data_IF_884367594447
#
_entry.id   IF_884367594447
#
_cell.length_a   1.000
_cell.length_b   1.000
_cell.length_c   1.000
_cell.angle_alpha   90.00
_cell.angle_beta   90.00
_cell.angle_gamma   90.00
#
_symmetry.space_group_name_H-M   'P 1'
#
loop_
_entity.id
_entity.type
_entity.pdbx_description
1 polymer ?
#
# COMPACT_ATOMS: atom_id res chain seq x y z
N UNK A 1 42.35 6.08 -18.55
CA UNK A 1 41.64 4.66 -18.84
C UNK A 1 42.23 3.95 -18.16
N UNK A 2 42.11 3.73 -16.83
CA UNK A 2 43.11 2.59 -16.30
C UNK A 2 42.42 1.42 -16.37
N UNK A 3 42.55 0.17 -17.50
CA UNK A 3 42.21 -1.20 -17.52
C UNK A 3 42.88 -1.33 -16.45
N UNK A 4 41.54 -1.76 -15.36
CA UNK A 4 41.64 -2.51 -14.08
C UNK A 4 41.90 -3.75 -14.57
N UNK A 5 42.80 -4.82 -15.14
CA UNK A 5 43.03 -6.48 -15.12
C UNK A 5 42.16 -7.05 -14.42
N UNK A 6 40.94 -7.44 -15.12
CA UNK A 6 40.04 -8.13 -13.74
C UNK A 6 40.78 -9.49 -13.72
N UNK A 7 41.69 -9.69 -12.46
CA UNK A 7 42.07 -11.00 -11.85
C UNK A 7 41.20 -12.04 -12.15
N UNK A 8 41.64 -13.25 -13.02
CA UNK A 8 40.14 -14.46 -12.71
C UNK A 8 39.79 -14.12 -11.49
N UNK A 9 38.19 -14.01 -11.77
CA UNK A 9 37.19 -14.26 -10.32
C UNK A 9 37.28 -15.86 -10.63
N UNK A 10 38.11 -16.72 -9.82
CA UNK A 10 38.58 -17.52 -8.82
C UNK A 10 36.87 -17.94 -8.99
N UNK A 11 35.96 -19.07 -9.39
CA UNK A 11 34.52 -19.42 -9.17
C UNK A 11 34.45 -19.61 -7.67
N UNK A 12 34.39 -18.96 -6.91
CA UNK A 12 34.03 -19.35 -5.23
C UNK A 12 32.94 -20.02 -5.11
N UNK A 13 33.11 -21.39 -5.21
CA UNK A 13 31.98 -22.42 -4.88
C UNK A 13 31.71 -22.07 -3.14
N UNK A 14 30.33 -21.79 -2.74
CA UNK A 14 30.37 -22.06 -1.47
C UNK A 14 30.01 -22.88 -0.70
N UNK A 15 29.77 -24.28 -1.79
CA UNK A 15 29.81 -25.85 -1.49
C UNK A 15 31.12 -26.19 -1.04
N UNK A 16 32.13 -26.02 -1.44
CA UNK A 16 33.76 -26.56 -1.08
C UNK A 16 33.72 -25.81 0.82
N UNK A 17 32.98 -24.86 1.75
CA UNK A 17 32.92 -24.58 2.61
C UNK A 17 32.10 -25.13 3.60
N UNK A 18 31.31 -25.89 3.29
CA UNK A 18 30.15 -26.50 4.03
C UNK A 18 30.42 -27.48 4.83
N UNK A 19 30.23 -27.50 6.04
CA UNK A 19 30.93 -28.65 6.90
C UNK A 19 29.99 -29.06 7.81
N UNK A 20 30.02 -30.02 8.18
CA UNK A 20 29.66 -30.04 9.82
C UNK A 20 29.90 -29.15 10.68
N UNK A 21 28.92 -28.50 11.46
CA UNK A 21 29.35 -27.38 12.66
C UNK A 21 29.79 -28.18 13.91
N UNK A 22 29.45 -29.14 13.92
CA UNK A 22 30.40 -30.03 15.49
C UNK A 22 31.77 -30.90 15.25
N UNK A 23 31.99 -31.43 13.77
CA UNK A 23 33.04 -32.41 13.46
C UNK A 23 34.21 -31.72 12.36
N UNK A 24 33.42 -30.57 11.56
CA UNK A 24 33.88 -29.96 10.62
C UNK A 24 34.49 -31.03 9.22
N UNK A 25 33.82 -31.87 9.36
CA UNK A 25 33.56 -33.06 8.38
C UNK A 25 33.31 -32.01 6.75
N UNK A 26 33.90 -32.26 6.11
CA UNK A 26 33.41 -31.61 4.56
C UNK A 26 32.32 -32.10 3.96
N UNK A 27 31.50 -31.58 3.36
CA UNK A 27 30.34 -31.85 2.48
C UNK A 27 30.83 -32.34 0.96
N UNK A 28 31.91 -31.73 0.83
CA UNK A 28 32.63 -31.73 -0.50
C UNK A 28 33.94 -32.52 -0.23
N UNK A 29 34.24 -33.69 -0.17
CA UNK A 29 35.50 -34.16 -0.34
C UNK A 29 36.36 -33.36 -0.87
N UNK A 30 38.06 -33.64 -0.82
CA UNK A 30 38.73 -32.74 -2.02
C UNK A 30 38.92 -33.85 -3.23
N UNK A 31 38.11 -35.06 -3.28
CA UNK A 31 38.24 -35.63 -4.78
C UNK A 31 36.71 -35.37 -5.22
N UNK A 32 36.43 -34.19 -5.13
CA UNK A 32 34.88 -33.64 -6.03
C UNK A 32 34.08 -34.92 -5.97
N UNK A 33 34.23 -36.18 -4.63
CA UNK A 33 33.09 -37.37 -5.17
C UNK A 33 32.31 -37.12 -3.81
N UNK A 34 30.94 -38.05 -4.06
CA UNK A 34 29.89 -37.68 -2.75
C UNK A 34 30.18 -37.98 -1.14
N UNK A 35 29.76 -37.15 -0.62
CA UNK A 35 30.07 -36.95 0.49
C UNK A 35 30.51 -37.90 1.51
N UNK A 36 30.94 -38.48 2.33
CA UNK A 36 31.38 -39.72 3.19
C UNK A 36 30.62 -39.71 3.89
N UNK A 37 29.17 -39.05 4.52
CA UNK A 37 28.04 -39.52 5.06
C UNK A 37 26.94 -38.65 4.72
N UNK A 38 25.96 -38.91 5.39
CA UNK A 38 24.66 -37.85 4.82
C UNK A 38 25.05 -36.78 5.93
N UNK A 39 24.48 -35.56 5.22
CA UNK A 39 24.27 -34.63 5.83
C UNK A 39 22.97 -33.70 6.14
N UNK A 40 22.54 -32.97 7.31
CA UNK A 40 21.62 -32.51 7.43
C UNK A 40 21.73 -31.19 7.41
N UNK A 41 20.56 -30.41 7.33
CA UNK A 41 20.36 -28.80 8.02
C UNK A 41 19.63 -28.53 8.60
N UNK A 42 19.93 -28.11 9.65
CA UNK A 42 18.37 -27.62 11.04
C UNK A 42 17.84 -26.52 10.31
N UNK A 43 16.43 -26.48 10.84
CA UNK A 43 16.35 -25.10 10.70
C UNK A 43 16.53 -23.89 11.39
N UNK A 44 17.52 -23.84 12.19
CA UNK A 44 18.54 -23.04 13.02
C UNK A 44 19.28 -22.53 11.72
N UNK A 45 19.49 -23.35 10.65
CA UNK A 45 20.62 -23.26 9.95
C UNK A 45 22.12 -23.52 10.13
N UNK A 46 21.86 -24.64 11.41
CA UNK A 46 22.95 -25.35 11.67
C UNK A 46 23.26 -26.62 10.34
N UNK A 47 24.53 -27.13 9.59
CA UNK A 47 24.85 -28.14 8.52
C UNK A 47 25.33 -29.06 10.12
N UNK A 48 24.80 -30.41 10.16
CA UNK A 48 25.36 -31.39 10.87
C UNK A 48 25.53 -32.48 10.19
N UNK A 49 26.49 -33.61 10.08
CA UNK A 49 26.77 -34.63 9.71
C UNK A 49 25.49 -35.78 10.75
N UNK A 50 25.32 -37.36 9.84
CA UNK A 50 24.66 -38.08 10.08
C UNK A 50 25.22 -38.44 11.48
N UNK A 51 26.21 -38.90 12.00
CA UNK A 51 26.88 -38.91 13.07
C UNK A 51 26.23 -38.08 14.58
N UNK A 52 26.48 -36.76 13.88
CA UNK A 52 25.75 -35.51 15.12
C UNK A 52 24.58 -34.87 14.99
N UNK A 53 23.69 -36.32 13.88
CA UNK A 53 22.20 -35.95 14.55
C UNK A 53 21.55 -36.31 15.28
N UNK A 54 20.78 -35.74 16.63
CA UNK A 54 20.20 -36.10 17.60
C UNK A 54 18.93 -36.30 17.33
N UNK A 55 18.65 -38.04 18.00
CA UNK A 55 17.58 -38.24 17.80
C UNK A 55 16.47 -37.52 18.91
N UNK A 56 16.80 -36.45 19.61
CA UNK A 56 15.86 -35.79 20.43
C UNK A 56 15.41 -34.63 19.61
N UNK A 57 15.66 -34.35 18.58
CA UNK A 57 15.76 -32.89 17.67
C UNK A 57 16.31 -32.21 18.37
N UNK A 58 17.12 -32.30 18.49
CA UNK A 58 18.25 -31.00 19.55
C UNK A 58 19.23 -31.01 18.37
N UNK A 59 19.38 -29.37 18.06
CA UNK A 59 20.71 -28.84 16.84
C UNK A 59 22.04 -29.20 18.00
N UNK A 60 23.07 -29.86 17.42
CA UNK A 60 24.03 -30.21 18.15
C UNK A 60 25.26 -29.29 18.02
N UNK A 61 24.64 -27.86 17.57
CA UNK A 61 25.40 -27.47 17.32
C UNK A 61 25.25 -25.81 18.34
N UNK A 62 23.67 -25.20 18.62
CA UNK A 62 23.28 -24.26 19.27
C UNK A 62 22.33 -24.85 20.73
N UNK A 63 21.93 -26.41 20.38
CA UNK A 63 20.71 -26.51 21.47
C UNK A 63 19.64 -26.19 21.46
N UNK A 64 19.27 -25.68 20.32
CA UNK A 64 18.07 -25.21 20.09
C UNK A 64 17.14 -26.94 20.03
N UNK A 65 16.03 -26.67 20.52
CA UNK A 65 14.94 -28.33 21.03
C UNK A 65 14.07 -28.15 19.93
N UNK A 66 13.48 -29.22 19.32
CA UNK A 66 12.62 -29.71 18.70
C UNK A 66 12.44 -29.25 17.38
N UNK A 67 13.33 -28.90 16.68
CA UNK A 67 13.91 -28.32 15.43
C UNK A 67 13.67 -29.50 14.25
N UNK A 68 13.13 -28.86 12.90
CA UNK A 68 13.15 -29.31 11.72
C UNK A 68 14.13 -29.63 11.46
N UNK A 69 14.32 -31.07 10.60
CA UNK A 69 15.87 -31.26 9.74
C UNK A 69 15.80 -31.69 8.45
N UNK A 70 16.29 -30.89 7.20
CA UNK A 70 15.83 -31.48 5.77
C UNK A 70 17.33 -31.91 5.72
N UNK A 71 17.48 -33.21 4.61
CA UNK A 71 18.65 -33.63 4.07
C UNK A 71 19.48 -32.55 3.08
N UNK A 72 20.57 -32.26 3.51
CA UNK A 72 21.58 -31.43 2.62
C UNK A 72 21.27 -31.93 1.29
N UNK A 73 21.45 -31.10 0.29
CA UNK A 73 21.68 -31.24 -1.28
C UNK A 73 21.88 -29.86 -1.67
N UNK A 74 22.76 -29.77 -2.94
CA UNK A 74 22.88 -29.07 -3.49
C UNK A 74 22.18 -27.83 -3.94
N UNK A 75 20.82 -28.48 -4.74
CA UNK A 75 19.89 -28.38 -5.38
C UNK A 75 18.23 -28.49 -4.28
N UNK A 76 18.56 -27.32 -3.28
CA UNK A 76 17.57 -27.41 -2.51
C UNK A 76 16.25 -26.33 -3.01
N UNK A 77 15.14 -26.22 -2.33
CA UNK A 77 14.19 -25.58 -2.44
C UNK A 77 13.94 -24.38 -1.69
N UNK A 78 13.45 -23.23 -1.92
CA UNK A 78 13.36 -21.72 -1.46
C UNK A 78 12.82 -22.32 0.07
N UNK A 79 13.16 -21.68 1.24
CA UNK A 79 13.94 -20.63 1.32
C UNK A 79 15.38 -20.98 1.60
N UNK A 80 15.76 -22.24 2.17
CA UNK A 80 16.97 -23.21 2.36
C UNK A 80 17.85 -22.54 1.34
N UNK A 81 17.51 -22.92 0.31
CA UNK A 81 18.99 -22.46 -0.91
C UNK A 81 19.53 -20.86 -0.66
N UNK A 82 18.91 -20.52 -0.56
CA UNK A 82 19.20 -18.82 -0.16
C UNK A 82 20.48 -18.97 1.02
N UNK A 83 20.08 -20.06 2.33
CA UNK A 83 21.30 -19.41 3.05
C UNK A 83 22.58 -20.54 2.35
N UNK A 84 22.98 -20.83 0.97
CA UNK A 84 24.11 -21.32 0.42
C UNK A 84 24.28 -20.29 -0.48
N UNK A 85 23.80 -18.99 -0.55
CA UNK A 85 24.01 -18.43 -2.04
C UNK A 85 25.29 -17.62 -1.53
N UNK A 86 26.25 -17.25 -2.20
CA UNK A 86 27.60 -16.42 -2.37
C UNK A 86 27.00 -14.99 -1.90
N UNK A 87 27.92 -14.14 -0.95
CA UNK A 87 27.29 -13.34 -0.25
C UNK A 87 27.59 -12.25 -1.60
N UNK A 88 28.23 -11.97 -2.34
CA UNK A 88 28.25 -11.22 -3.58
C UNK A 88 26.35 -11.45 -4.32
N UNK A 89 25.88 -12.71 -4.69
CA UNK A 89 24.79 -12.96 -5.69
C UNK A 89 23.64 -12.15 -4.13
N UNK A 90 23.69 -12.88 -3.30
CA UNK A 90 22.32 -12.35 -1.98
C UNK A 90 22.66 -10.85 -2.04
N UNK A 91 23.72 -10.04 -2.06
CA UNK A 91 23.71 -8.95 -1.88
C UNK A 91 23.22 -8.29 -3.16
N UNK A 92 23.22 -8.55 -4.22
CA UNK A 92 22.70 -8.29 -5.43
C UNK A 92 21.07 -8.60 -6.26
N UNK A 93 21.10 -9.72 -5.60
CA UNK A 93 19.30 -9.66 -5.25
C UNK A 93 18.83 -8.56 -4.00
N UNK A 94 19.49 -8.67 -3.11
CA UNK A 94 18.43 -7.39 -2.02
C UNK A 94 18.52 -6.16 -3.10
N UNK A 95 19.94 -5.51 -3.94
CA UNK A 95 20.10 -4.54 -4.52
C UNK A 95 18.66 -4.40 -5.49
N UNK A 96 18.75 -5.50 -6.17
CA UNK A 96 17.65 -5.48 -7.29
C UNK A 96 16.10 -5.62 -6.71
N UNK A 97 15.73 -5.99 -5.81
CA UNK A 97 14.44 -6.39 -4.82
C UNK A 97 14.30 -4.46 -4.56
N UNK A 98 15.01 -4.87 -3.91
CA UNK A 98 15.52 -2.62 -3.28
C UNK A 98 14.70 -2.16 -4.20
N UNK A 99 15.18 -1.73 -5.28
CA UNK A 99 15.32 -1.28 -6.55
C UNK A 99 14.45 -1.00 -6.83
N UNK A 100 13.57 -2.42 -7.27
CA UNK A 100 12.09 -2.18 -7.57
C UNK A 100 10.97 -1.95 -6.28
N UNK A 101 11.40 -2.15 -5.47
CA UNK A 101 10.31 -1.58 -4.06
C UNK A 101 10.39 -0.51 -4.10
N UNK A 102 11.01 0.63 -4.33
CA UNK A 102 11.79 1.91 -4.03
C UNK A 102 11.01 2.51 -5.38
N UNK A 103 11.11 2.13 -6.53
CA UNK A 103 10.66 2.87 -7.38
C UNK A 103 9.16 3.11 -7.94
N UNK A 104 8.91 1.58 -7.44
CA UNK A 104 7.54 0.85 -7.50
C UNK A 104 6.50 1.83 -6.04
N UNK A 105 7.59 2.02 -5.35
CA UNK A 105 6.64 3.10 -4.08
C UNK A 105 6.91 4.60 -4.41
N UNK A 106 7.90 4.99 -5.17
CA UNK A 106 8.27 6.30 -5.71
C UNK A 106 6.64 6.63 -6.63
N UNK A 107 5.98 5.48 -7.86
CA UNK A 107 5.05 5.88 -8.68
C UNK A 107 3.89 5.97 -7.58
N UNK A 108 3.76 5.20 -7.07
CA UNK A 108 2.99 5.42 -6.13
C UNK A 108 2.56 6.97 -5.60
N UNK A 109 3.50 7.08 -4.89
CA UNK A 109 3.47 8.89 -4.27
C UNK A 109 3.07 9.58 -5.65
N UNK A 110 4.37 9.65 -6.40
CA UNK A 110 3.93 10.52 -7.44
C UNK A 110 2.44 10.78 -7.83
N UNK A 111 1.75 9.53 -7.79
CA UNK A 111 0.42 9.12 -8.32
C UNK A 111 -0.69 9.93 -7.36
N UNK A 112 -0.12 10.02 -6.05
CA UNK A 112 -1.19 10.15 -5.08
C UNK A 112 -0.94 11.71 -5.30
N UNK A 113 0.00 12.52 -5.35
CA UNK A 113 0.68 13.54 -5.08
C UNK A 113 -0.58 14.25 -6.28
N UNK A 114 -0.27 13.84 -7.58
CA UNK A 114 -0.96 14.54 -8.87
C UNK A 114 -2.56 14.17 -8.93
N UNK A 115 -3.28 12.84 -8.20
CA UNK A 115 -4.51 12.81 -7.76
C UNK A 115 -5.25 13.89 -6.70
N UNK A 116 -4.44 14.16 -5.28
CA UNK A 116 -4.61 15.00 -4.61
C UNK A 116 -4.73 16.57 -5.08
N UNK A 117 -3.78 16.80 -5.74
CA UNK A 117 -3.71 18.17 -6.90
C UNK A 117 -4.96 18.39 -7.28
N UNK A 118 -5.10 17.31 -8.41
CA UNK A 118 -6.24 17.32 -9.56
C UNK A 118 -7.98 17.51 -8.33
N UNK A 119 -7.84 16.85 -7.28
CA UNK A 119 -9.03 16.54 -6.25
C UNK A 119 -9.12 18.00 -5.83
N UNK A 120 -8.47 18.70 -5.56
CA UNK A 120 -8.07 19.95 -4.82
C UNK A 120 -8.70 21.13 -5.89
N UNK A 121 -8.18 21.17 -7.29
CA UNK A 121 -7.99 22.21 -7.95
C UNK A 121 -9.82 22.00 -8.54
N UNK A 122 -10.53 20.89 -8.64
CA UNK A 122 -12.01 20.12 -8.75
C UNK A 122 -12.73 21.07 -8.10
N UNK A 123 -12.10 21.03 -6.42
CA UNK A 123 -12.91 21.16 -5.75
C UNK A 123 -12.93 22.65 -5.39
N UNK A 124 -11.74 23.49 -5.86
CA UNK A 124 -11.71 25.20 -5.83
C UNK A 124 -12.70 25.08 -7.40
N UNK A 125 -12.93 24.49 -8.20
CA UNK A 125 -13.24 25.01 -9.18
C UNK A 125 -14.68 25.39 -9.31
N UNK A 126 -15.36 23.72 -8.31
CA UNK A 126 -16.65 24.06 -8.15
C UNK A 126 -17.08 24.46 -6.89
N UNK A 127 -16.50 25.27 -6.10
CA UNK A 127 -16.89 26.51 -4.79
C UNK A 127 -17.68 27.21 -5.47
N UNK A 128 -17.72 27.93 -6.10
CA UNK A 128 -17.88 28.98 -6.97
C UNK A 128 -19.55 28.80 -7.01
N UNK A 129 -19.48 27.55 -7.96
CA UNK A 129 -21.02 27.24 -8.47
C UNK A 129 -21.92 26.72 -7.49
N UNK A 130 -21.34 25.99 -6.24
CA UNK A 130 -21.81 25.68 -4.85
C UNK A 130 -22.72 27.07 -4.31
N UNK A 131 -21.71 28.08 -4.48
CA UNK A 131 -22.47 29.23 -3.28
C UNK A 131 -23.33 29.96 -3.97
N UNK A 132 -23.15 30.20 -5.29
CA UNK A 132 -24.14 30.56 -6.55
C UNK A 132 -25.52 29.57 -6.12
N UNK A 133 -25.64 28.27 -6.25
CA UNK A 133 -26.44 27.70 -5.89
C UNK A 133 -27.36 28.09 -4.47
N UNK A 134 -26.23 28.41 -3.71
CA UNK A 134 -27.23 28.81 -1.82
C UNK A 134 -27.32 30.09 -2.21
N UNK A 135 -27.23 30.65 -2.83
CA UNK A 135 -27.56 32.53 -3.34
C UNK A 135 -28.69 32.58 -4.08
N UNK A 136 -29.13 31.49 -5.03
CA UNK A 136 -30.13 31.58 -5.52
C UNK A 136 -31.49 30.80 -5.10
N UNK A 137 -31.20 30.00 -3.91
CA UNK A 137 -32.30 29.20 -3.30
C UNK A 137 -32.07 30.23 -2.13
N UNK A 138 -31.64 30.97 -1.58
CA UNK A 138 -31.88 32.24 -0.38
C UNK A 138 -33.07 32.76 -1.14
N UNK A 139 -32.29 33.73 -2.69
CA UNK A 139 -33.34 34.47 -3.07
C UNK A 139 -34.94 33.60 -3.32
N UNK A 140 -34.94 32.67 -4.03
CA UNK A 140 -35.94 31.88 -4.40
C UNK A 140 -37.03 31.84 -3.13
N UNK A 141 -36.68 31.57 -1.86
CA UNK A 141 -36.69 31.75 -0.79
C UNK A 141 -37.58 32.92 -0.30
N UNK A 142 -36.89 34.14 -0.32
CA UNK A 142 -37.22 35.59 -0.74
C UNK A 142 -38.33 35.23 -0.99
N UNK A 143 -38.62 35.24 -2.15
CA UNK A 143 -39.55 36.09 -2.97
C UNK A 143 -40.93 34.72 -2.43
N UNK A 144 -40.48 33.29 -2.01
CA UNK A 144 -41.79 32.53 -2.21
C UNK A 144 -42.81 33.09 -0.28
N UNK A 145 -41.69 33.68 0.51
CA UNK A 145 -42.16 34.74 1.68
C UNK A 145 -43.03 35.54 1.16
N UNK A 146 -42.64 36.41 0.34
CA UNK A 146 -43.23 37.67 -0.42
C UNK A 146 -44.08 37.59 -1.06
N UNK A 147 -44.43 36.28 -1.68
CA UNK A 147 -45.67 36.05 -2.30
C UNK A 147 -46.72 35.25 -1.54
N UNK A 148 -46.23 34.57 -0.81
CA UNK A 148 -46.91 33.77 0.86
C UNK A 148 -47.74 35.04 1.47
N UNK A 149 -46.65 36.35 2.12
CA UNK A 149 -47.42 37.26 2.42
C UNK A 149 -48.14 38.19 1.74
N UNK A 150 -47.71 38.56 0.30
CA UNK A 150 -48.98 39.53 -0.48
C UNK A 150 -50.32 38.51 -1.06
N UNK A 151 -50.62 37.07 -0.75
CA UNK A 151 -51.25 36.34 -0.80
C UNK A 151 -52.59 36.38 0.27
N UNK A 152 -51.99 36.45 1.75
CA UNK A 152 -52.63 36.76 3.07
C UNK A 152 -53.15 37.77 2.83
N UNK A 153 -52.47 38.95 2.57
CA UNK A 153 -52.70 40.08 1.71
C UNK A 153 -53.84 40.40 1.16
N UNK A 154 -53.81 39.54 -0.47
CA UNK A 154 -54.63 39.49 -1.11
C UNK A 154 -56.10 38.45 -0.95
N UNK A 155 -56.69 38.06 0.25
CA UNK A 155 -57.95 37.24 0.79
C UNK A 155 -58.73 37.81 0.20
N UNK A 156 -59.55 37.18 -0.66
CA UNK A 156 -60.90 37.32 -1.51
C UNK A 156 -61.65 37.65 -0.47
N UNK A 157 -62.79 38.79 -1.01
CA UNK A 157 -63.80 38.69 -0.47
C UNK A 157 -64.90 37.65 -0.33
N UNK A 158 -65.25 37.21 0.63
CA UNK A 158 -66.46 36.02 0.94
C UNK A 158 -67.35 35.96 0.19
N UNK A 159 -67.94 37.55 -0.20
CA UNK A 159 -69.20 38.12 -0.77
C UNK A 159 -69.37 38.19 -2.23
N UNK A 160 -69.81 37.55 -2.83
CA UNK A 160 -70.03 37.58 -4.35
C UNK A 160 -70.73 38.90 -4.47
N UNK A 161 -69.91 39.65 -5.83
CA UNK A 161 -71.24 40.68 -5.57
C UNK A 161 -72.53 40.55 -6.99
N UNK A 162 -73.01 41.36 -6.98
CA UNK A 162 -74.50 41.57 -7.90
C UNK A 162 -74.40 41.02 -8.77
N UNK A 163 -73.18 40.80 -9.19
CA UNK A 163 -73.26 40.11 -11.54
C UNK A 163 -72.94 38.67 -10.74
N UNK A 164 -72.56 37.70 -9.71
CA UNK A 164 -71.94 37.08 -9.12
C UNK A 164 -71.01 36.49 -9.04
N UNK A 165 -69.42 37.84 -9.91
CA UNK A 165 -68.33 37.51 -10.06
C UNK A 165 -67.81 37.83 -8.53
N UNK A 166 -66.54 37.15 -7.95
CA UNK A 166 -66.38 37.83 -6.68
C UNK A 166 -65.15 38.54 -6.95
N UNK A 167 -65.00 39.83 -6.29
CA UNK A 167 -64.50 41.36 -6.40
C UNK A 167 -63.43 41.06 -5.80
N UNK A 168 -61.98 41.74 -6.55
CA UNK A 168 -60.83 41.73 -5.99
C UNK A 168 -60.97 43.13 -5.16
N UNK A 169 -60.06 42.77 -3.62
CA UNK A 169 -60.08 43.83 -3.25
C UNK A 169 -58.79 44.53 -3.08
N UNK A 170 -58.66 45.69 -4.18
CA UNK A 170 -57.83 46.51 -3.80
C UNK A 170 -56.92 47.10 -2.61
N UNK A 171 -56.35 46.87 -2.03
CA UNK A 171 -55.96 47.32 -0.94
C UNK A 171 -54.79 48.50 -1.02
N UNK A 172 -55.84 49.70 -1.17
CA UNK A 172 -55.31 51.08 -1.60
C UNK A 172 -54.01 51.41 -0.91
N UNK A 173 -52.85 51.53 -1.99
CA UNK A 173 -51.68 51.94 -1.34
C UNK A 173 -51.57 53.53 -0.37
N UNK A 174 -51.47 53.65 0.82
CA UNK A 174 -51.26 55.09 1.22
C UNK A 174 -50.25 55.59 0.85
N UNK A 175 -50.18 56.62 0.50
CA UNK A 175 -49.38 57.65 -0.15
C UNK A 175 -48.55 58.43 1.40
N UNK A 176 -47.74 58.05 1.34
CA UNK A 176 -46.65 58.66 2.42
C UNK A 176 -46.19 59.98 2.27
N UNK A 177 -47.08 61.22 2.45
CA UNK A 177 -46.45 62.36 1.98
C UNK A 177 -45.40 63.00 2.65
N UNK A 178 -45.03 63.61 2.05
CA UNK A 178 -43.40 63.86 2.60
C UNK A 178 -43.62 65.23 3.57
N UNK A 179 -42.58 65.26 4.66
CA UNK A 179 -42.37 66.81 5.33
C UNK A 179 -41.01 66.03 5.94
#
# INVERSE_FOLDING_TARGET
>A
MSNLEQAPQQDFDFWDYVTCSRCHLSFTPDNGGPPPVPFWVTECGHVVCNNHLRTDQSCAKCGQRDIQVAPLQRDMDPPMSNWFSSAPQALDTLAFTTRFQIESLASLVRYYKRKCAHQRSLIERMRPAIQENKDLRRALEGVQNETCQSQNYMEPSGMPNGNGKRQMLQISRYRISAL
#
